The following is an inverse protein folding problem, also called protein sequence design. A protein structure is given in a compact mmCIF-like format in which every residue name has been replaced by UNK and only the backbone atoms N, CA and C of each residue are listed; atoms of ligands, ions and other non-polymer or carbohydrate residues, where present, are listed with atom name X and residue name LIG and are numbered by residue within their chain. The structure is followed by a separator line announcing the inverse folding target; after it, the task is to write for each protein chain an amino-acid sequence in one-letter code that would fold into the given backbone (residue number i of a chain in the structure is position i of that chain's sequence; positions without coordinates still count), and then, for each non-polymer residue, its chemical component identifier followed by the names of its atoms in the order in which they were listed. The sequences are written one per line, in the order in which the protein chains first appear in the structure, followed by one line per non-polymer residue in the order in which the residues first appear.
data_IF_310096137981
#
_entry.id   IF_310096137981
#
_cell.length_a   1.000
_cell.length_b   1.000
_cell.length_c   1.000
_cell.angle_alpha   90.00
_cell.angle_beta   90.00
_cell.angle_gamma   90.00
#
_symmetry.space_group_name_H-M   'P 1'
#
loop_
_entity.id
_entity.type
_entity.pdbx_description
1 polymer ?
#
# COMPACT_ATOMS: atom_id res chain seq x y z
N UNK A 1 11.75 6.89 -4.49
CA UNK A 1 11.22 6.75 -3.28
C UNK A 1 11.42 8.21 -2.35
N UNK A 2 12.11 8.60 -2.45
CA UNK A 2 12.45 10.04 -1.08
C UNK A 2 11.95 11.37 -1.69
N UNK A 3 12.47 11.57 -2.52
CA UNK A 3 11.31 12.57 -3.83
C UNK A 3 10.30 12.60 -3.90
N UNK A 4 9.01 11.40 -4.07
CA UNK A 4 8.26 11.01 -4.43
C UNK A 4 7.30 11.58 -2.94
N UNK A 5 7.92 11.22 -1.63
CA UNK A 5 7.69 11.32 -0.43
C UNK A 5 7.83 13.06 -0.39
N UNK A 6 8.71 13.50 -0.25
CA UNK A 6 8.70 14.75 0.11
C UNK A 6 7.53 15.78 -0.89
N UNK A 7 7.52 15.17 -2.36
CA UNK A 7 6.47 16.01 -2.58
C UNK A 7 4.88 15.30 -2.42
N UNK A 8 4.73 14.17 -1.88
CA UNK A 8 3.11 13.78 -1.45
C UNK A 8 2.83 14.44 0.12
N UNK A 9 3.88 14.50 0.67
CA UNK A 9 3.54 15.49 2.12
C UNK A 9 3.74 16.73 2.37
N UNK A 10 4.21 17.03 0.88
CA UNK A 10 4.17 19.05 0.78
C UNK A 10 2.64 19.17 1.07
N UNK A 11 1.69 18.42 0.50
CA UNK A 11 0.18 18.86 0.38
C UNK A 11 -0.30 19.00 1.70
N UNK A 12 -1.18 20.47 1.68
CA UNK A 12 -1.19 20.94 3.29
C UNK A 12 -2.00 19.33 4.03
N UNK A 13 -3.05 18.99 3.34
CA UNK A 13 -3.57 17.06 3.84
C UNK A 13 -3.79 16.74 2.40
N UNK A 14 -3.94 15.20 2.95
CA UNK A 14 -4.49 14.68 1.91
C UNK A 14 -6.03 14.19 2.39
N UNK A 15 -6.72 14.82 3.05
CA UNK A 15 -8.34 14.43 3.53
C UNK A 15 -8.53 14.16 2.56
N UNK A 16 -9.69 13.18 2.10
CA UNK A 16 -10.47 12.63 1.00
C UNK A 16 -11.29 13.50 0.97
N UNK A 17 -11.93 14.54 1.54
CA UNK A 17 -12.76 15.93 1.66
C UNK A 17 -12.76 16.98 0.77
N UNK A 18 -10.89 17.01 1.04
CA UNK A 18 -9.96 17.74 1.25
C UNK A 18 -9.84 18.50 -0.29
N UNK A 19 -9.89 20.12 -1.16
CA UNK A 19 -9.49 20.06 -2.31
C UNK A 19 -8.02 19.52 -1.87
N UNK A 20 -7.19 19.52 -1.37
CA UNK A 20 -5.64 19.21 -1.70
C UNK A 20 -5.36 18.03 -1.80
N UNK A 21 -6.43 17.15 -0.66
CA UNK A 21 -6.52 15.31 -1.29
C UNK A 21 -7.07 15.12 -3.03
N UNK A 22 -7.96 16.13 -3.22
CA UNK A 22 -7.85 15.87 -5.01
C UNK A 22 -6.56 15.68 -5.64
N UNK A 23 -6.28 17.14 -5.13
CA UNK A 23 -4.88 17.23 -6.08
C UNK A 23 -4.12 16.46 -5.74
N UNK A 24 -3.72 15.67 -4.35
CA UNK A 24 -2.36 15.01 -4.09
C UNK A 24 -2.82 13.62 -4.86
N UNK A 25 -4.15 13.12 -4.86
CA UNK A 25 -4.42 12.33 -5.70
C UNK A 25 -4.15 12.47 -7.46
N UNK A 26 -4.74 13.44 -7.75
CA UNK A 26 -4.21 13.64 -9.27
C UNK A 26 -2.90 13.59 -9.39
N UNK A 27 -1.72 14.41 -8.70
CA UNK A 27 -0.64 14.12 -8.95
C UNK A 27 -0.09 12.71 -8.47
N UNK A 28 -0.54 11.83 -7.85
CA UNK A 28 0.12 9.78 -7.50
C UNK A 28 -0.24 9.22 -8.62
N UNK A 29 -1.92 10.01 -9.08
CA UNK A 29 -2.29 9.35 -10.36
C UNK A 29 -1.46 9.79 -11.84
N UNK A 30 -1.03 10.46 -11.89
CA UNK A 30 -0.10 10.96 -12.82
C UNK A 30 1.64 10.59 -12.66
N UNK A 31 1.79 10.24 -11.27
CA UNK A 31 3.22 9.72 -11.24
C UNK A 31 3.36 8.47 -11.50
N UNK A 32 2.45 7.40 -10.98
CA UNK A 32 2.08 6.23 -11.08
C UNK A 32 2.12 5.89 -12.85
N UNK A 33 0.73 6.79 -13.48
CA UNK A 33 1.05 6.94 -15.39
C UNK A 33 2.55 6.67 -15.86
N UNK A 34 3.62 7.84 -15.16
CA UNK A 34 4.59 8.19 -15.94
C UNK A 34 5.22 6.96 -15.65
N UNK A 35 5.30 6.39 -14.26
CA UNK A 35 5.87 5.25 -14.22
C UNK A 35 5.47 3.68 -15.24
N UNK A 36 4.32 3.75 -15.44
CA UNK A 36 3.68 2.73 -16.77
C UNK A 36 4.26 2.87 -17.80
N UNK A 37 4.43 4.27 -18.29
CA UNK A 37 4.49 4.47 -19.45
C UNK A 37 6.60 4.51 -20.19
N UNK A 38 6.71 5.10 -18.80
CA UNK A 38 8.58 4.88 -19.02
C UNK A 38 8.62 3.33 -18.88
N UNK A 39 8.26 2.59 -18.19
CA UNK A 39 8.93 1.52 -18.54
C UNK A 39 8.56 0.67 -19.37
N UNK A 40 7.85 1.14 -20.53
CA UNK A 40 6.99 0.56 -22.06
C UNK A 40 6.38 -0.12 -21.74
N UNK A 41 5.42 -0.56 -20.28
CA UNK A 41 4.31 -1.86 -20.05
C UNK A 41 2.87 -1.61 -20.94
N UNK A 42 3.01 0.19 -20.54
CA UNK A 42 1.63 0.42 -21.21
C UNK A 42 1.65 0.18 -22.97
N UNK A 43 2.57 -0.20 -24.00
CA UNK A 43 2.48 -1.05 -24.89
C UNK A 43 1.88 -2.13 -25.10
N UNK A 44 1.76 -2.86 -23.74
CA UNK A 44 1.54 -4.48 -23.37
C UNK A 44 0.27 -4.64 -22.57
N UNK A 45 -0.21 -3.35 -22.62
CA UNK A 45 -1.92 -3.37 -21.65
C UNK A 45 -1.90 -3.02 -20.39
N UNK A 46 -0.72 -2.71 -20.08
CA UNK A 46 -0.57 -2.36 -18.09
C UNK A 46 -1.56 -0.56 -18.29
N UNK A 47 -2.26 -0.26 -17.38
CA UNK A 47 -3.23 0.55 -17.47
C UNK A 47 -3.06 1.03 -16.13
N UNK A 48 -3.81 2.55 -15.87
CA UNK A 48 -4.01 3.22 -14.33
C UNK A 48 -5.50 3.58 -14.81
N UNK A 49 -6.02 3.47 -13.55
CA UNK A 49 -7.72 3.71 -13.92
C UNK A 49 -7.48 4.31 -12.28
N UNK A 50 -8.57 5.79 -12.69
CA UNK A 50 -9.30 5.81 -11.38
C UNK A 50 -10.58 5.26 -11.26
N UNK A 51 -11.13 5.34 -9.38
CA UNK A 51 -12.00 4.47 -9.44
C UNK A 51 -12.84 6.20 -8.92
N UNK A 52 -13.98 6.32 -8.71
CA UNK A 52 -14.53 7.91 -8.64
C UNK A 52 -15.23 7.15 -7.37
N UNK A 53 -15.11 8.30 -6.48
CA UNK A 53 -16.08 8.07 -5.21
C UNK A 53 -16.83 9.67 -5.22
N UNK A 54 -18.13 9.70 -4.23
CA UNK A 54 -18.74 10.48 -3.96
C UNK A 54 -18.23 11.96 -3.46
N UNK A 55 -17.09 11.64 -2.81
CA UNK A 55 -16.62 12.64 -2.56
C UNK A 55 -15.64 13.49 -2.31
N UNK A 56 -14.81 13.47 -3.61
CA UNK A 56 -13.94 13.66 -4.66
C UNK A 56 -12.39 13.16 -4.98
N UNK A 57 -12.29 12.68 -3.85
CA UNK A 57 -10.70 12.49 -4.09
C UNK A 57 -11.43 10.33 -4.77
N UNK A 58 -10.34 10.28 -5.43
CA UNK A 58 -10.92 9.44 -5.93
C UNK A 58 -9.81 7.77 -5.69
N UNK A 59 -9.98 6.88 -5.53
CA UNK A 59 -8.92 5.87 -5.69
C UNK A 59 -8.30 5.07 -6.97
N UNK A 60 -6.67 4.67 -7.33
CA UNK A 60 -6.06 4.52 -7.77
C UNK A 60 -5.93 3.07 -8.27
N UNK A 61 -5.94 2.56 -9.66
CA UNK A 61 -5.74 1.02 -9.41
C UNK A 61 -4.90 1.13 -10.94
N UNK A 62 -3.46 0.84 -10.77
CA UNK A 62 -2.76 0.25 -11.95
C UNK A 62 -2.84 -0.79 -12.44
N UNK A 63 -2.97 -1.61 -12.89
CA UNK A 63 -2.79 -3.01 -13.74
C UNK A 63 -1.69 -3.29 -14.69
N UNK A 64 -0.87 -4.57 -14.15
CA UNK A 64 -0.32 -5.03 -15.10
C UNK A 64 -0.97 -6.90 -15.49
N UNK A 65 -1.27 -6.65 -17.16
CA UNK A 65 -1.67 -7.46 -17.79
C UNK A 65 -0.75 -8.98 -16.89
N UNK A 66 -1.51 -10.04 -17.04
CA UNK A 66 -1.28 -11.30 -16.66
C UNK A 66 -1.66 -12.41 -17.86
N UNK A 67 -1.59 -13.13 -18.10
CA UNK A 67 -2.10 -14.50 -19.31
C UNK A 67 -3.30 -14.81 -18.28
N UNK A 68 -3.71 -14.68 -17.43
CA UNK A 68 -4.71 -15.52 -16.70
C UNK A 68 -5.23 -13.89 -15.68
N UNK A 69 -6.78 -13.50 -15.16
CA UNK A 69 -7.40 -12.78 -14.63
C UNK A 69 -7.33 -13.04 -13.59
N UNK A 70 -6.56 -14.24 -12.60
CA UNK A 70 -6.19 -14.41 -11.54
C UNK A 70 -5.49 -12.74 -11.17
N UNK A 71 -6.10 -12.32 -9.99
CA UNK A 71 -5.50 -10.92 -9.58
C UNK A 71 -4.53 -11.09 -8.12
N UNK A 72 -3.58 -10.55 -7.96
CA UNK A 72 -2.59 -10.15 -7.20
C UNK A 72 -2.61 -8.42 -7.20
N UNK A 73 -3.07 -8.23 -5.41
CA UNK A 73 -3.18 -6.84 -5.06
C UNK A 73 -2.32 -6.13 -4.49
N UNK A 74 -1.84 -5.43 -5.20
CA UNK A 74 -0.79 -4.58 -3.62
C UNK A 74 -1.41 -3.25 -3.47
N UNK A 75 -1.92 -3.24 -1.84
CA UNK A 75 -2.24 -1.67 -1.67
C UNK A 75 -1.79 -1.06 -0.49
N UNK A 76 -2.14 0.28 -0.45
CA UNK A 76 -1.72 1.57 0.81
C UNK A 76 -3.18 2.51 0.26
N UNK A 77 -3.10 3.12 1.33
CA UNK A 77 -4.07 4.39 1.06
C UNK A 77 -3.24 5.15 0.91
N UNK A 78 -4.20 6.72 0.62
CA UNK A 78 -3.16 7.99 -0.11
C UNK A 78 -3.57 8.95 0.49
N UNK A 79 -4.98 8.60 1.79
CA UNK A 79 -5.58 9.87 2.63
C UNK A 79 -4.98 10.13 3.82
N UNK A 80 -4.48 11.21 4.60
CA UNK A 80 -4.05 11.66 5.28
C UNK A 80 -5.29 12.26 6.41
N UNK A 81 -5.31 11.91 7.75
CA UNK A 81 -6.31 13.08 8.64
C UNK A 81 -5.70 13.14 9.90
N UNK A 82 -6.08 14.59 9.86
CA UNK A 82 -5.64 15.04 11.30
C UNK A 82 -6.99 15.16 12.09
N UNK A 83 -6.42 14.21 13.61
CA UNK A 83 -8.18 13.65 13.91
C UNK A 83 -8.47 15.13 15.15
N UNK A 84 -7.75 15.93 15.27
CA UNK A 84 -8.15 17.24 15.62
C UNK A 84 -9.30 17.99 15.01
N UNK A 85 -8.84 18.36 14.37
CA UNK A 85 -9.52 18.91 12.73
C UNK A 85 -9.17 18.87 11.85
N UNK A 86 -10.17 17.67 11.22
CA UNK A 86 -9.81 17.08 9.83
C UNK A 86 -10.11 18.15 8.62
N UNK A 87 -10.41 18.46 8.72
CA UNK A 87 -10.85 19.92 7.22
C UNK A 87 -9.79 20.88 7.69
N UNK A 88 -9.15 21.12 8.26
CA UNK A 88 -9.11 22.51 9.26
C UNK A 88 -7.36 22.72 9.33
N UNK A 89 -6.52 21.73 9.97
CA UNK A 89 -5.12 21.22 10.41
C UNK A 89 -5.16 20.57 9.13
N UNK A 90 -3.52 21.05 9.44
CA UNK A 90 -2.41 20.50 8.25
C UNK A 90 -2.39 18.70 8.71
N UNK A 91 -2.21 17.82 7.85
CA UNK A 91 -1.74 16.54 8.33
C UNK A 91 -1.04 15.94 7.00
N UNK A 92 0.22 16.21 7.40
CA UNK A 92 1.53 15.86 6.31
C UNK A 92 1.41 14.11 5.80
N UNK A 93 1.44 13.36 7.02
CA UNK A 93 0.90 12.47 6.46
C UNK A 93 1.95 11.29 6.12
N UNK A 94 3.20 11.22 6.61
CA UNK A 94 4.26 11.29 6.15
C UNK A 94 4.78 9.67 6.55
N UNK A 95 4.30 8.81 7.82
CA UNK A 95 4.26 7.59 7.36
C UNK A 95 3.03 7.47 7.67
N UNK A 96 1.52 7.57 7.95
CA UNK A 96 0.61 7.69 7.95
C UNK A 96 -0.42 8.05 6.78
N UNK A 97 -0.39 7.63 5.45
CA UNK A 97 0.08 6.50 4.98
C UNK A 97 1.05 6.64 3.59
N UNK A 98 1.69 8.16 3.55
CA UNK A 98 2.79 8.14 2.83
C UNK A 98 3.61 7.29 2.44
N UNK A 99 3.78 6.85 3.43
CA UNK A 99 5.57 5.86 3.50
C UNK A 99 4.68 4.63 2.56
N UNK A 100 3.62 3.61 3.14
CA UNK A 100 2.95 2.87 1.98
C UNK A 100 2.52 3.14 0.64
N UNK A 101 1.81 4.44 0.26
CA UNK A 101 1.63 4.68 -0.45
C UNK A 101 2.90 4.78 -1.77
N UNK A 102 4.18 5.44 -1.42
CA UNK A 102 5.22 5.33 -1.67
C UNK A 102 6.49 4.42 -2.02
N UNK A 103 5.65 3.00 -1.00
CA UNK A 103 7.07 1.66 -0.85
C UNK A 103 6.19 1.18 -1.86
N UNK A 104 4.64 1.00 -2.05
CA UNK A 104 4.13 0.29 -3.37
C UNK A 104 4.50 0.88 -4.70
N UNK A 105 4.75 2.57 -4.73
CA UNK A 105 4.93 2.80 -5.91
C UNK A 105 6.29 2.57 -6.18
N UNK A 106 7.41 2.51 -5.62
CA UNK A 106 8.64 2.30 -5.46
C UNK A 106 8.85 -0.01 -6.17
N UNK A 107 7.77 -0.22 -5.57
CA UNK A 107 7.89 -1.84 -5.82
C UNK A 107 7.18 -1.86 -7.46
N UNK A 108 5.87 -1.32 -7.69
CA UNK A 108 5.78 -1.00 -9.22
C UNK A 108 7.05 -0.67 -9.77
N UNK A 109 7.86 0.23 -9.69
CA UNK A 109 8.99 0.41 -10.19
C UNK A 109 9.96 -0.59 -10.70
N UNK A 110 10.60 -0.93 -9.40
CA UNK A 110 11.30 -2.14 -9.07
C UNK A 110 10.76 -3.79 -10.28
N UNK A 111 9.26 -3.87 -10.21
CA UNK A 111 8.44 -5.09 -10.57
C UNK A 111 8.89 -5.01 -12.20
N UNK A 112 8.69 -4.17 -12.74
CA UNK A 112 8.46 -3.22 -14.05
C UNK A 112 10.02 -3.34 -14.82
N UNK A 113 11.14 -3.23 -14.25
CA UNK A 113 12.43 -3.55 -14.81
C UNK A 113 12.85 -5.60 -15.06
N UNK A 114 11.52 -6.42 -14.50
CA UNK A 114 11.67 -7.13 -15.46
C UNK A 114 10.74 -7.49 -16.53
N UNK A 115 11.26 -7.28 -17.65
CA UNK A 115 10.61 -7.85 -19.15
C UNK A 115 9.53 -8.73 -19.21
N UNK A 116 9.68 -9.87 -18.33
CA UNK A 116 8.70 -10.46 -18.25
C UNK A 116 7.15 -10.30 -17.59
N UNK A 117 7.19 -9.23 -16.73
CA UNK A 117 6.05 -8.45 -16.32
C UNK A 117 5.61 -7.66 -16.92
N UNK A 118 6.47 -6.36 -17.48
CA UNK A 118 6.53 -5.54 -18.12
C UNK A 118 5.35 -5.53 -19.47
N UNK A 119 6.16 -6.71 -19.76
CA UNK A 119 5.92 -7.44 -21.33
C UNK A 119 4.13 -7.71 -20.48
N UNK A 120 3.55 -8.17 -19.88
CA UNK A 120 2.50 -8.53 -19.32
C UNK A 120 2.66 -10.31 -19.70
N UNK A 121 3.71 -11.11 -19.64
CA UNK A 121 3.80 -12.31 -19.71
C UNK A 121 3.55 -12.95 -18.61
N UNK A 122 3.42 -12.62 -17.32
CA UNK A 122 3.56 -13.01 -15.88
C UNK A 122 2.28 -14.23 -15.99
N UNK A 123 2.00 -15.02 -15.47
CA UNK A 123 0.43 -15.92 -15.47
C UNK A 123 -0.36 -15.54 -14.82
N UNK A 124 -0.54 -14.35 -13.55
CA UNK A 124 -1.17 -14.02 -12.81
C UNK A 124 -1.28 -12.14 -13.16
N UNK A 125 -2.44 -11.81 -13.62
CA UNK A 125 -2.44 -10.02 -13.09
C UNK A 125 -1.86 -9.81 -11.82
N UNK A 126 -1.01 -8.61 -11.94
CA UNK A 126 -1.07 -7.75 -10.96
C UNK A 126 -1.36 -6.41 -10.91
N UNK A 127 -2.00 -5.75 -9.59
CA UNK A 127 -2.31 -4.39 -9.70
C UNK A 127 -2.10 -3.78 -8.29
N UNK A 128 -1.57 -2.64 -8.27
CA UNK A 128 -1.19 -1.88 -7.16
C UNK A 128 -2.54 -0.94 -7.20
N UNK A 129 -2.72 -0.37 -5.78
CA UNK A 129 -4.06 0.09 -5.15
C UNK A 129 -3.83 1.41 -4.12
N UNK A 130 -4.30 2.35 -4.89
CA UNK A 130 -4.02 3.04 -3.55
C UNK A 130 -5.65 3.65 -3.42
N UNK A 131 -5.82 3.41 -2.28
CA UNK A 131 -7.16 3.43 -1.41
C UNK A 131 -7.78 4.88 -1.44
N UNK A 132 -8.42 5.55 -1.50
CA UNK A 132 -9.04 7.11 -0.75
C UNK A 132 -9.70 6.69 0.33
N UNK A 133 -9.94 7.75 1.37
CA UNK A 133 -10.75 7.73 2.53
C UNK A 133 -10.52 6.61 3.68
N UNK A 134 -9.68 5.94 3.71
CA UNK A 134 -8.80 5.00 4.45
C UNK A 134 -9.31 5.47 5.74
N UNK A 135 -9.28 6.65 6.37
CA UNK A 135 -9.41 7.56 7.39
C UNK A 135 -11.05 7.65 7.57
N UNK A 136 -11.63 7.91 6.91
CA UNK A 136 -12.90 7.20 6.85
C UNK A 136 -13.79 6.88 6.97
N UNK A 137 -12.63 5.29 7.35
CA UNK A 137 -13.04 4.22 7.84
C UNK A 137 -13.26 3.06 6.96
N UNK A 138 -12.24 3.43 6.02
CA UNK A 138 -11.77 2.16 4.75
C UNK A 138 -12.63 2.44 3.40
N UNK A 139 -13.42 3.30 3.48
CA UNK A 139 -14.71 3.63 2.72
C UNK A 139 -13.78 3.59 1.44
N UNK A 140 -12.75 3.89 0.39
CA UNK A 140 -12.08 3.34 -0.90
C UNK A 140 -12.24 1.86 -1.02
N UNK A 141 -11.57 1.68 -0.31
CA UNK A 141 -11.43 -0.39 -0.50
C UNK A 141 -12.13 -0.69 -0.32
N UNK A 142 -13.93 -0.33 0.52
CA UNK A 142 -14.73 -1.34 0.46
C UNK A 142 -14.92 -0.93 -0.54
N UNK A 143 -15.63 -0.01 -1.27
CA UNK A 143 -16.40 0.24 -2.36
C UNK A 143 -15.64 -0.71 -3.37
N UNK A 144 -14.26 -0.78 -3.31
CA UNK A 144 -13.55 -1.43 -4.51
C UNK A 144 -13.43 -2.99 -4.29
N UNK A 145 -13.62 -3.40 -3.50
CA UNK A 145 -13.77 -5.06 -3.66
C UNK A 145 -15.49 -5.06 -3.45
N UNK A 146 -16.35 -3.99 -3.24
CA UNK A 146 -17.35 -4.65 -2.97
C UNK A 146 -17.97 -4.76 -5.03
N UNK A 147 -17.61 -3.69 -5.29
CA UNK A 147 -17.51 -4.11 -6.65
C UNK A 147 -16.53 -5.09 -7.37
N UNK A 148 -15.18 -5.47 -6.86
CA UNK A 148 -14.72 -6.39 -7.43
C UNK A 148 -16.07 -7.68 -7.17
N UNK A 149 -16.45 -7.83 -5.79
CA UNK A 149 -17.27 -9.31 -5.41
C UNK A 149 -18.25 -9.27 -6.29
N UNK A 150 -19.00 -8.08 -6.65
CA UNK A 150 -20.11 -7.65 -7.70
C UNK A 150 -19.65 -8.44 -9.09
N UNK A 151 -18.61 -7.75 -9.78
CA UNK A 151 -18.06 -8.38 -10.84
C UNK A 151 -17.48 -9.54 -10.89
N UNK A 152 -17.28 -10.27 -10.20
CA UNK A 152 -16.92 -11.76 -9.43
C UNK A 152 -15.20 -11.51 -9.91
N UNK A 153 -14.27 -10.88 -9.86
CA UNK A 153 -13.21 -9.96 -9.64
C UNK A 153 -12.55 -11.68 -9.18
N UNK A 154 -11.40 -12.24 -9.30
CA UNK A 154 -10.84 -13.57 -9.34
C UNK A 154 -9.56 -13.24 -8.36
N UNK A 155 -9.46 -12.29 -7.24
CA UNK A 155 -8.05 -11.57 -6.41
C UNK A 155 -8.12 -13.27 -5.71
N UNK A 156 -6.66 -13.43 -5.98
CA UNK A 156 -6.40 -14.37 -5.28
C UNK A 156 -5.42 -14.37 -3.97
N UNK A 157 -5.02 -12.64 -3.59
CA UNK A 157 -4.07 -12.05 -2.48
C UNK A 157 -4.10 -11.06 -2.56
N UNK A 158 -3.93 -10.17 -1.50
CA UNK A 158 -4.01 -8.94 -1.19
C UNK A 158 -2.85 -8.43 -0.12
N UNK A 159 -1.93 -7.61 -0.32
CA UNK A 159 -1.25 -7.31 0.37
C UNK A 159 -1.36 -5.89 0.86
N UNK A 160 -1.86 -5.42 2.09
CA UNK A 160 -1.80 -4.04 2.83
C UNK A 160 -0.13 -4.02 3.39
N UNK A 161 0.25 -2.69 2.88
CA UNK A 161 1.29 -1.85 3.55
C UNK A 161 0.75 -0.35 3.95
N UNK A 162 0.99 -0.31 5.43
CA UNK A 162 0.18 0.60 6.17
C UNK A 162 1.42 1.37 7.08
N UNK A 163 1.94 2.54 7.67
CA UNK A 163 2.80 2.54 7.89
C UNK A 163 4.31 2.33 7.95
N UNK A 164 5.09 2.27 6.82
CA UNK A 164 6.31 1.27 6.49
C UNK A 164 7.70 2.24 7.34
N UNK A 165 7.34 3.53 7.94
CA UNK A 165 9.00 4.19 7.97
C UNK A 165 9.38 3.92 8.96
N UNK A 166 9.10 4.17 10.31
CA UNK A 166 9.11 4.50 11.44
C UNK A 166 9.49 3.60 12.02
N UNK A 167 10.82 3.20 12.90
CA UNK A 167 11.59 2.13 13.67
C UNK A 167 11.95 3.13 14.89
N UNK A 168 12.03 3.93 14.83
CA UNK A 168 12.34 4.50 16.46
C UNK A 168 11.60 4.07 17.60
N UNK A 169 10.36 3.80 17.45
CA UNK A 169 9.31 3.22 18.57
C UNK A 169 10.61 1.75 19.08
N UNK A 170 10.61 1.10 18.11
CA UNK A 170 10.94 -0.13 18.26
C UNK A 170 12.33 -0.22 18.85
N UNK A 171 12.96 0.72 18.44
CA UNK A 171 14.76 0.84 19.21
C UNK A 171 14.94 1.45 20.43
N UNK A 172 13.64 2.43 20.31
CA UNK A 172 13.64 2.87 21.96
C UNK A 172 13.53 1.79 22.74
N UNK A 173 12.54 1.11 22.24
CA UNK A 173 11.90 -0.36 23.18
C UNK A 173 12.83 -1.48 23.04
N UNK A 174 14.68 -1.09 22.80
CA UNK A 174 15.34 -2.45 22.90
C UNK A 174 14.98 -3.43 22.37
N UNK A 175 14.16 -3.27 20.90
CA UNK A 175 13.88 -4.15 19.43
C UNK A 175 14.90 -4.13 18.71
N UNK A 176 14.98 -4.98 18.33
CA UNK A 176 15.39 -5.11 16.59
C UNK A 176 15.18 -4.49 15.76
N UNK A 177 15.10 -3.83 14.84
CA UNK A 177 14.75 -3.71 13.52
C UNK A 177 13.72 -4.68 12.64
N UNK A 178 12.09 -4.78 12.29
CA UNK A 178 11.71 -5.97 11.67
C UNK A 178 10.65 -5.47 11.07
N UNK A 179 10.23 -6.15 10.31
CA UNK A 179 8.53 -5.65 9.44
C UNK A 179 7.61 -6.04 10.73
N UNK A 180 6.72 -5.86 10.70
CA UNK A 180 5.58 -5.70 11.61
C UNK A 180 4.69 -6.73 10.76
N UNK A 181 3.94 -8.01 11.03
CA UNK A 181 3.03 -8.82 10.33
C UNK A 181 2.11 -8.83 11.31
N UNK A 182 0.69 -8.48 10.61
CA UNK A 182 -0.54 -8.69 11.35
C UNK A 182 -0.89 -10.30 11.55
N UNK A 183 -1.17 -10.89 12.41
CA UNK A 183 -1.93 -12.12 12.73
C UNK A 183 -3.45 -11.64 12.90
N UNK A 184 -4.34 -10.84 13.20
CA UNK A 184 -5.41 -10.60 13.13
C UNK A 184 -6.36 -10.22 12.23
N UNK A 185 -7.45 -10.59 11.66
CA UNK A 185 -8.31 -9.54 10.51
C UNK A 185 -7.82 -10.25 9.18
N UNK A 186 -6.71 -11.68 8.99
CA UNK A 186 -6.03 -11.69 7.98
C UNK A 186 -6.25 -13.31 7.53
N UNK A 187 -5.74 -13.02 6.45
CA UNK A 187 -5.89 -15.12 6.05
C UNK A 187 -4.76 -15.61 6.37
N UNK A 188 -4.06 -16.84 6.75
CA UNK A 188 -3.28 -17.41 7.47
C UNK A 188 -2.70 -17.93 6.87
N UNK A 189 -2.54 -18.51 5.42
CA UNK A 189 -1.51 -19.02 4.24
C UNK A 189 -1.18 -17.77 3.80
N UNK A 190 -1.70 -16.81 3.47
CA UNK A 190 -1.06 -15.57 2.70
C UNK A 190 0.30 -14.88 3.83
N UNK A 191 -0.58 -14.75 5.37
CA UNK A 191 0.09 -14.57 6.43
C UNK A 191 1.84 -15.02 6.45
N UNK A 192 1.69 -16.44 6.53
CA UNK A 192 2.93 -17.09 6.45
C UNK A 192 3.73 -17.09 5.35
N UNK A 193 2.80 -16.90 3.74
CA UNK A 193 3.57 -16.57 2.94
C UNK A 193 4.21 -15.21 2.70
N UNK A 194 4.00 -14.05 3.48
CA UNK A 194 4.40 -12.93 3.29
C UNK A 194 5.54 -13.03 4.39
N UNK A 195 5.85 -13.82 5.72
CA UNK A 195 6.97 -14.16 6.37
C UNK A 195 8.43 -14.39 5.93
N UNK A 196 7.34 -15.86 5.04
CA UNK A 196 8.53 -16.65 4.09
C UNK A 196 9.21 -16.05 3.02
N UNK A 197 8.54 -14.84 2.68
CA UNK A 197 9.06 -13.68 1.21
C UNK A 197 10.15 -12.47 2.12
N UNK A 198 9.45 -12.23 3.60
CA UNK A 198 10.46 -11.38 4.45
C UNK A 198 11.96 -11.92 4.84
N UNK A 199 11.70 -13.23 5.26
CA UNK A 199 13.12 -13.94 5.22
C UNK A 199 13.70 -14.44 4.11
N UNK A 200 12.97 -15.02 2.40
CA UNK A 200 13.82 -14.90 1.34
C UNK A 200 14.68 -13.56 0.87
N UNK A 201 13.92 -12.23 1.27
CA UNK A 201 14.36 -11.03 0.47
C UNK A 201 14.88 -9.69 1.27
N UNK A 202 14.27 -10.03 2.54
CA UNK A 202 14.75 -8.68 2.88
C UNK A 202 16.07 -8.89 4.09
N UNK A 203 16.67 -7.81 4.75
CA UNK A 203 17.94 -7.84 5.44
C UNK A 203 17.28 -7.63 6.57
N UNK A 204 16.25 -7.93 7.23
CA UNK A 204 15.66 -7.99 8.47
C UNK A 204 14.48 -8.79 8.73
N UNK A 205 14.18 -9.41 9.77
CA UNK A 205 13.27 -10.07 10.07
C UNK A 205 12.10 -9.62 9.59
N UNK A 206 10.81 -10.25 10.69
CA UNK A 206 9.77 -9.92 10.97
C UNK A 206 9.17 -10.28 12.31
N UNK A 207 8.59 -9.78 12.88
CA UNK A 207 7.86 -9.25 14.20
C UNK A 207 6.23 -9.66 13.97
N UNK A 208 5.32 -10.92 15.01
CA UNK A 208 4.05 -10.98 14.73
C UNK A 208 3.45 -10.04 15.71
N UNK A 209 2.24 -9.29 15.00
CA UNK A 209 1.72 -8.10 15.66
C UNK A 209 0.41 -8.03 15.47
N UNK A 210 -0.40 -7.48 16.36
CA UNK A 210 -1.80 -7.15 15.92
C UNK A 210 -2.73 -5.67 16.08
N UNK A 211 -3.31 -5.84 15.58
CA UNK A 211 -4.47 -4.30 15.23
C UNK A 211 -5.29 -4.21 16.97
N UNK A 212 -6.28 -5.40 17.05
CA UNK A 212 -7.29 -5.55 17.48
C UNK A 212 -8.58 -5.21 17.30
N UNK A 213 -8.56 -4.73 15.74
CA UNK A 213 -9.77 -4.56 15.32
C UNK A 213 -9.63 -4.23 13.90
N UNK A 214 -10.75 -4.10 12.98
CA UNK A 214 -10.19 -3.96 11.33
C UNK A 214 -9.65 -2.55 11.26
N UNK A 215 -8.42 -2.64 11.05
CA UNK A 215 -7.51 -1.74 11.17
C UNK A 215 -7.27 -0.92 10.03
N UNK A 216 -7.14 -1.50 8.83
CA UNK A 216 -6.69 -0.68 7.21
C UNK A 216 -7.62 -1.96 6.15
N UNK A 217 -6.93 -1.46 5.50
CA UNK A 217 -7.78 -1.20 3.89
C UNK A 217 -7.75 -3.14 3.55
N UNK A 218 -6.86 -4.01 3.73
CA UNK A 218 -6.91 -5.42 3.81
C UNK A 218 -8.21 -5.99 4.48
N UNK A 219 -8.65 -5.48 5.46
CA UNK A 219 -10.30 -5.96 5.96
C UNK A 219 -11.21 -5.60 5.01
N UNK A 220 -11.04 -4.88 4.44
CA UNK A 220 -12.30 -4.26 2.60
C UNK A 220 -12.23 -5.64 2.32
N UNK A 221 -10.76 -5.85 1.78
CA UNK A 221 -10.58 -7.26 1.27
C UNK A 221 -11.32 -8.73 1.77
N UNK A 222 -11.02 -9.03 3.04
CA UNK A 222 -11.51 -10.07 3.93
C UNK A 222 -12.87 -9.99 3.95
N UNK A 223 -13.36 -8.98 3.91
CA UNK A 223 -14.61 -9.16 3.86
C UNK A 223 -15.68 -9.00 3.05
N UNK A 224 -15.45 -8.91 1.50
CA UNK A 224 -15.67 -9.20 0.49
C UNK A 224 -15.03 -10.73 -0.01
N UNK A 225 -14.34 -11.41 1.09
CA UNK A 225 -14.03 -12.85 0.51
C UNK A 225 -13.01 -13.18 -0.02
N UNK A 226 -11.92 -12.40 -0.01
CA UNK A 226 -10.37 -12.02 -0.72
C UNK A 226 -9.57 -12.62 0.35
N UNK A 227 -8.57 -13.32 0.04
CA UNK A 227 -7.66 -13.45 0.74
C UNK A 227 -6.44 -12.41 1.09
N UNK A 228 -6.13 -11.77 2.64
CA UNK A 228 -5.50 -10.70 2.55
C UNK A 228 -4.76 -10.31 3.80
N UNK A 229 -3.54 -10.05 3.70
CA UNK A 229 -2.56 -10.31 4.51
C UNK A 229 -2.17 -8.47 5.14
N UNK A 230 -1.17 -7.88 5.94
CA UNK A 230 -0.85 -6.37 5.81
C UNK A 230 0.28 -6.57 6.67
N UNK A 231 1.58 -6.34 6.55
CA UNK A 231 2.49 -5.61 6.91
C UNK A 231 2.90 -3.71 7.44
N UNK A 232 3.66 -3.68 8.27
CA UNK A 232 3.42 -2.37 8.98
C UNK A 232 5.15 -2.63 9.67
N UNK A 233 5.38 -1.35 10.06
CA UNK A 233 6.61 -0.86 10.31
C UNK A 233 7.43 -1.72 11.62
N UNK A 234 6.72 -1.85 12.40
CA UNK A 234 7.06 -3.08 13.39
C UNK A 234 5.57 -3.39 14.52
N UNK A 235 5.81 -3.42 15.93
CA UNK A 235 5.09 -3.64 16.75
C UNK A 235 3.98 -2.72 17.03
N UNK A 236 2.46 -2.76 17.15
CA UNK A 236 1.68 -1.57 16.86
C UNK A 236 1.64 -0.90 18.47
N UNK A 237 2.22 -1.60 19.46
CA UNK A 237 2.78 -0.71 20.57
C UNK A 237 3.90 0.20 20.42
N UNK A 238 5.09 -0.51 19.70
CA UNK A 238 6.14 0.56 19.14
C UNK A 238 5.76 1.77 17.82
N UNK A 239 4.52 1.11 17.24
CA UNK A 239 4.62 2.05 16.28
C UNK A 239 4.38 3.80 16.63
N UNK A 240 4.68 4.22 15.55
CA UNK A 240 4.75 5.89 15.41
C UNK A 240 3.31 6.81 16.04
N UNK A 241 3.56 7.10 17.08
CA UNK A 241 2.45 8.21 17.88
C UNK A 241 2.23 9.68 17.36
N UNK A 242 2.94 10.33 16.14
CA UNK A 242 2.66 11.08 15.88
C UNK A 242 1.44 11.20 14.81
N UNK A 243 1.15 9.95 14.46
CA UNK A 243 0.06 9.62 12.94
C UNK A 243 -1.21 10.49 13.81
N UNK A 244 -1.62 10.67 12.26
CA UNK A 244 -2.64 11.66 12.21
C UNK A 244 -2.45 13.15 12.82
N UNK A 245 -1.39 13.40 13.05
CA UNK A 245 -1.16 14.79 13.50
C UNK A 245 -0.05 15.67 12.80
N UNK A 246 0.04 16.89 13.13
CA UNK A 246 0.76 17.76 12.14
C UNK A 246 2.36 17.40 12.42
N UNK A 247 2.86 16.42 12.76
CA UNK A 247 3.92 16.04 13.50
C UNK A 247 4.26 14.56 12.92
N UNK A 248 3.41 14.21 12.44
CA UNK A 248 3.87 12.90 11.80
C UNK A 248 4.78 13.72 10.23
N UNK A 249 6.25 13.60 10.48
CA UNK A 249 6.65 14.20 9.34
C UNK A 249 8.09 12.93 8.42
N UNK A 250 8.48 13.59 7.41
CA UNK A 250 9.35 12.57 6.89
C UNK A 250 10.58 12.30 7.64
N UNK A 251 10.74 13.43 8.57
CA UNK A 251 12.33 13.60 9.52
C UNK A 251 12.39 11.88 10.48
N UNK A 252 11.07 11.95 10.76
CA UNK A 252 11.25 10.72 11.82
C UNK A 252 11.03 9.16 11.07
N UNK A 253 11.57 9.11 9.63
CA UNK A 253 11.10 7.93 9.11
C UNK A 253 12.82 7.01 8.23
N UNK A 254 12.93 6.42 8.38
CA UNK A 254 14.05 5.51 7.63
C UNK A 254 13.52 4.81 6.44
N UNK A 255 14.30 5.70 5.22
CA UNK A 255 14.33 5.15 4.44
C UNK A 255 14.76 3.50 3.69
N UNK A 256 15.57 2.94 4.49
CA UNK A 256 16.42 1.80 4.59
C UNK A 256 15.18 0.78 4.77
N UNK A 257 14.42 1.37 5.97
CA UNK A 257 13.38 0.36 6.51
C UNK A 257 12.31 0.26 5.44
N UNK A 258 12.00 1.61 4.85
CA UNK A 258 10.84 1.57 3.74
C UNK A 258 11.49 0.41 1.98
N UNK A 259 12.71 0.57 2.01
CA UNK A 259 13.22 -0.13 1.33
C UNK A 259 12.79 -1.88 1.56
N UNK A 260 12.93 -2.13 2.75
CA UNK A 260 12.70 -3.50 2.80
C UNK A 260 11.10 -4.26 3.11
N UNK A 261 10.32 -2.69 2.97
CA UNK A 261 8.90 -2.80 2.62
C UNK A 261 9.20 -3.28 1.19
N UNK A 262 9.15 -1.89 0.37
CA UNK A 262 9.48 -2.26 -1.09
C UNK A 262 9.95 -3.62 -1.50
N UNK A 263 10.92 -4.38 -1.06
CA UNK A 263 11.44 -5.97 -1.26
C UNK A 263 10.68 -6.46 -0.85
N UNK A 264 9.92 -6.65 0.57
CA UNK A 264 9.09 -7.49 0.64
C UNK A 264 7.86 -7.55 -0.36
N UNK A 265 7.63 -6.56 -0.82
CA UNK A 265 6.47 -5.99 -2.03
C UNK A 265 6.54 -6.33 -2.88
N UNK A 266 7.66 -6.36 -3.76
CA UNK A 266 8.62 -6.83 -4.90
C UNK A 266 8.25 -8.18 -4.98
N UNK A 267 9.29 -8.71 -4.13
CA UNK A 267 8.86 -10.40 -3.74
C UNK A 267 7.60 -10.74 -3.50
N UNK A 268 6.94 -10.64 -2.72
CA UNK A 268 5.48 -11.17 -3.05
C UNK A 268 4.85 -11.26 -4.24
N UNK A 269 5.01 -9.79 -4.80
CA UNK A 269 4.19 -9.34 -6.32
C UNK A 269 5.08 -10.56 -7.58
N UNK A 270 6.12 -10.98 -7.39
CA UNK A 270 6.63 -11.65 -8.49
C UNK A 270 6.41 -12.99 -8.11
N UNK A 271 6.54 -13.22 -6.91
CA UNK A 271 6.57 -14.83 -7.08
C UNK A 271 4.94 -15.66 -6.83
N UNK A 272 4.34 -14.24 -6.68
CA UNK A 272 2.44 -14.63 -6.63
C UNK A 272 2.23 -14.50 -8.70
N UNK A 273 2.93 -13.76 -9.06
CA UNK A 273 2.67 -13.24 -10.43
C UNK A 273 3.26 -14.77 -11.41
N UNK A 274 3.85 -15.40 -11.07
CA UNK A 274 3.96 -16.88 -11.21
C UNK A 274 3.50 -18.33 -11.00
N UNK A 275 2.85 -17.61 -9.74
CA UNK A 275 1.88 -18.98 -8.92
C UNK A 275 1.10 -19.62 -9.77
N UNK A 276 1.03 -21.15 -9.99
CA UNK A 276 -0.17 -21.83 -10.19
C UNK A 276 -1.50 -22.48 -9.46
N UNK A 277 -2.38 -21.01 -9.22
CA UNK A 277 -3.15 -21.24 -7.85
C UNK A 277 -4.17 -21.99 -8.43
#
# INVERSE_FOLDING_TARGET
MEQDLEKFTSFYTRYYKSKTGVESATWLYNRVLEVIENSGAAKHGATVNRFDHPWGQFSIIARIPGQTNRTIVLGAHQDSINLFLPSILPAPGADDDGSGAVTILEALRGLLESDIVAQGNALNTIEFHWYSAEEGGMLGSQAVFAKYKKDRQDVKAMLQQDMTGYTLGALQAGRQEAVGIMIDYVDRGLTQFVKDTVTSYCNIGFIDTKCGYACSDHTSASKYGYPAAMATESEMENSNKKIHTTDDKIKYLSFDHMLQHTKLTVGFAYELAFAPF
#
